data_IF_433903682129
#
_entry.id   IF_433903682129
#
_cell.length_a   1.000
_cell.length_b   1.000
_cell.length_c   1.000
_cell.angle_alpha   90.00
_cell.angle_beta   90.00
_cell.angle_gamma   90.00
#
_symmetry.space_group_name_H-M   'P 1'
#
loop_
_entity.id
_entity.type
_entity.pdbx_description
1 polymer ?
#
# COMPACT_ATOMS: atom_id res chain seq x y z
N UNK A 1 -11.86 -31.38 -30.04
CA UNK A 1 -11.36 -30.52 -29.17
C UNK A 1 -9.70 -30.77 -30.34
N UNK A 2 -9.42 -30.51 -31.33
CA UNK A 2 -7.81 -30.79 -31.67
C UNK A 2 -6.93 -30.44 -31.17
N UNK A 3 -5.76 -30.63 -31.15
CA UNK A 3 -4.18 -30.85 -30.46
C UNK A 3 -3.87 -29.12 -30.91
N UNK A 4 -3.98 -29.11 -32.11
CA UNK A 4 -3.83 -27.99 -32.50
C UNK A 4 -4.34 -26.48 -32.25
N UNK A 5 -5.57 -26.62 -31.73
CA UNK A 5 -6.61 -25.71 -31.08
C UNK A 5 -5.92 -24.90 -29.53
N UNK A 6 -5.79 -26.08 -29.01
CA UNK A 6 -5.26 -26.15 -27.74
C UNK A 6 -3.54 -25.76 -27.49
N UNK A 7 -2.82 -25.94 -28.67
CA UNK A 7 -1.88 -25.56 -28.46
C UNK A 7 -1.53 -23.75 -28.93
N UNK A 8 -2.72 -23.73 -30.00
CA UNK A 8 -2.42 -22.09 -30.22
C UNK A 8 -3.16 -21.32 -28.80
N UNK A 9 -4.07 -21.70 -28.13
CA UNK A 9 -4.78 -21.44 -27.07
C UNK A 9 -4.13 -20.73 -25.69
N UNK A 10 -2.69 -22.35 -25.70
CA UNK A 10 -1.49 -22.07 -24.64
C UNK A 10 -0.78 -20.87 -25.13
N UNK A 11 -0.37 -21.28 -26.18
CA UNK A 11 0.71 -19.83 -26.80
C UNK A 11 -0.13 -18.32 -26.70
N UNK A 12 -1.62 -18.06 -27.06
CA UNK A 12 -2.17 -16.92 -27.02
C UNK A 12 -2.09 -16.48 -24.89
N UNK A 13 -2.24 -16.89 -24.36
CA UNK A 13 -2.76 -17.09 -22.95
C UNK A 13 -0.85 -17.18 -22.10
N UNK A 14 -0.19 -17.87 -22.96
CA UNK A 14 1.14 -17.43 -22.47
C UNK A 14 1.89 -15.99 -23.04
N UNK A 15 1.42 -15.42 -24.11
CA UNK A 15 1.75 -14.47 -24.11
C UNK A 15 2.06 -13.42 -22.92
N UNK A 16 2.74 -12.75 -22.89
CA UNK A 16 3.20 -11.80 -21.82
C UNK A 16 2.65 -10.34 -21.54
N UNK A 17 2.56 -10.21 -22.55
CA UNK A 17 1.13 -9.10 -22.72
C UNK A 17 -0.36 -9.41 -22.51
N UNK A 18 -0.80 -10.53 -22.92
CA UNK A 18 -1.78 -11.13 -22.58
C UNK A 18 -2.04 -11.17 -21.01
N UNK A 19 -1.11 -11.64 -20.46
CA UNK A 19 -0.88 -12.07 -19.33
C UNK A 19 -1.12 -10.54 -18.19
N UNK A 20 -0.26 -9.89 -18.66
CA UNK A 20 -0.04 -8.31 -18.21
C UNK A 20 -1.74 -7.70 -18.33
N UNK A 21 -2.40 -7.80 -19.33
CA UNK A 21 -3.64 -7.05 -19.70
C UNK A 21 -4.82 -8.01 -18.75
N UNK A 22 -4.65 -9.15 -18.36
CA UNK A 22 -5.43 -9.97 -17.42
C UNK A 22 -5.23 -9.72 -16.18
N UNK A 23 -3.84 -9.70 -15.53
CA UNK A 23 -3.42 -8.91 -14.64
C UNK A 23 -3.89 -8.08 -13.92
N UNK A 24 -3.86 -6.96 -14.86
CA UNK A 24 -4.67 -5.57 -14.77
C UNK A 24 -6.22 -5.79 -14.50
N UNK A 25 -6.45 -6.47 -15.11
CA UNK A 25 -7.93 -6.42 -15.08
C UNK A 25 -8.48 -7.16 -13.89
N UNK A 26 -8.17 -7.96 -13.43
CA UNK A 26 -8.02 -8.79 -11.99
C UNK A 26 -7.38 -8.02 -11.30
N UNK A 27 -6.54 -7.09 -11.14
CA UNK A 27 -6.44 -6.10 -10.19
C UNK A 27 -7.54 -5.19 -9.81
N UNK A 28 -8.01 -4.73 -10.74
CA UNK A 28 -8.77 -3.93 -11.33
C UNK A 28 -10.36 -3.80 -10.54
N UNK A 29 -10.65 -4.98 -10.83
CA UNK A 29 -11.56 -5.99 -10.08
C UNK A 29 -11.62 -5.82 -8.77
N UNK A 30 -10.37 -6.69 -8.34
CA UNK A 30 -9.87 -6.77 -6.68
C UNK A 30 -10.30 -5.22 -6.19
N UNK A 31 -9.70 -4.43 -6.63
CA UNK A 31 -9.94 -2.95 -6.31
C UNK A 31 -10.78 -2.72 -6.17
N UNK A 32 -12.03 -2.80 -6.98
CA UNK A 32 -13.44 -2.01 -6.93
C UNK A 32 -13.81 -3.00 -5.59
N UNK A 33 -13.85 -4.23 -5.88
CA UNK A 33 -14.41 -5.15 -4.51
C UNK A 33 -14.20 -5.05 -3.18
N UNK A 34 -12.46 -4.52 -3.09
CA UNK A 34 -12.51 -4.00 -1.76
C UNK A 34 -12.82 -2.77 -1.66
N UNK A 35 -12.54 -1.53 -2.31
CA UNK A 35 -13.14 -0.23 -1.98
C UNK A 35 -14.73 -0.22 -1.94
N UNK A 36 -15.28 -1.51 -2.35
CA UNK A 36 -16.56 -1.72 -1.50
C UNK A 36 -17.40 -2.12 -0.99
N UNK A 37 -16.54 -3.27 -0.35
CA UNK A 37 -16.34 -4.06 1.33
C UNK A 37 -15.63 -2.62 2.26
N UNK A 38 -14.68 -1.93 1.73
CA UNK A 38 -14.15 -1.22 2.87
C UNK A 38 -15.73 0.60 2.95
N UNK A 39 -16.14 0.87 1.79
CA UNK A 39 -17.76 1.39 2.10
C UNK A 39 -18.60 0.92 2.65
N UNK A 40 -19.21 -0.65 2.53
CA UNK A 40 -20.08 -1.21 3.31
C UNK A 40 -19.37 -1.66 4.74
N UNK A 41 -18.40 -1.46 5.40
CA UNK A 41 -18.30 -2.02 6.86
C UNK A 41 -19.15 -0.69 7.75
N UNK A 42 -19.05 0.39 6.79
CA UNK A 42 -20.08 1.35 8.03
C UNK A 42 -19.06 2.29 8.99
N UNK A 43 -19.88 2.82 9.85
CA UNK A 43 -18.66 3.54 10.56
C UNK A 43 -17.80 2.40 11.86
N UNK A 44 -16.66 2.89 11.97
CA UNK A 44 -16.35 1.66 12.64
C UNK A 44 -15.86 2.15 14.38
N UNK A 45 -16.88 2.42 14.60
CA UNK A 45 -17.56 2.87 16.29
C UNK A 45 -16.30 2.26 17.47
N UNK A 46 -16.18 1.15 17.47
CA UNK A 46 -15.11 0.48 18.31
C UNK A 46 -13.83 1.17 18.13
N UNK A 47 -13.44 1.63 17.03
CA UNK A 47 -11.91 2.08 16.34
C UNK A 47 -11.79 3.57 16.63
N UNK A 48 -13.25 4.96 16.89
CA UNK A 48 -13.23 5.86 16.82
C UNK A 48 -11.74 6.15 17.40
N UNK A 49 -11.87 6.07 18.23
CA UNK A 49 -10.29 6.54 19.10
C UNK A 49 -8.61 6.14 18.31
N UNK A 50 -8.68 5.00 17.70
CA UNK A 50 -7.39 4.94 17.07
C UNK A 50 -7.55 5.86 15.13
N UNK A 51 -8.91 5.98 15.49
CA UNK A 51 -8.77 6.18 13.65
C UNK A 51 -8.82 8.18 13.91
N UNK A 52 -9.18 8.73 15.03
CA UNK A 52 -9.18 9.99 15.35
C UNK A 52 -7.91 10.00 15.51
N UNK A 53 -7.24 9.35 15.99
CA UNK A 53 -5.05 9.77 16.36
C UNK A 53 -4.52 10.06 15.30
N UNK A 54 -4.01 10.51 14.78
CA UNK A 54 -2.89 10.41 13.77
C UNK A 54 -1.48 9.50 14.00
N UNK A 55 -1.17 9.88 14.85
CA UNK A 55 -0.05 8.57 15.68
C UNK A 55 -0.36 7.27 15.77
N UNK A 56 -1.65 6.96 16.30
CA UNK A 56 -2.16 5.46 15.97
C UNK A 56 -2.09 5.23 14.22
N UNK A 57 -3.00 6.02 13.51
CA UNK A 57 -2.88 5.75 12.06
C UNK A 57 -1.77 5.80 11.36
N UNK A 58 -0.37 6.38 11.82
CA UNK A 58 0.62 6.26 11.54
C UNK A 58 1.00 4.80 11.27
N UNK A 59 1.32 4.39 12.77
CA UNK A 59 1.30 2.79 13.47
C UNK A 59 0.79 2.04 12.19
N UNK A 60 -0.81 2.36 12.14
CA UNK A 60 -1.51 1.18 11.52
C UNK A 60 -0.93 1.44 10.26
N UNK A 61 -0.63 2.32 9.74
CA UNK A 61 -0.15 2.51 8.08
C UNK A 61 0.99 1.86 8.18
N UNK A 62 2.21 1.98 8.87
CA UNK A 62 3.37 0.85 8.73
C UNK A 62 2.55 -0.32 8.43
N UNK A 63 2.12 -1.03 10.16
CA UNK A 63 1.93 -2.36 10.13
C UNK A 63 0.90 -2.89 9.12
N UNK A 64 0.41 -2.16 8.12
CA UNK A 64 -0.48 -2.81 7.26
C UNK A 64 0.04 -3.03 6.36
N UNK A 65 0.88 -2.23 5.56
CA UNK A 65 1.40 -2.41 4.40
C UNK A 65 2.58 -2.97 4.90
N UNK A 66 3.50 -3.52 5.68
CA UNK A 66 4.49 -4.52 6.46
C UNK A 66 3.66 -5.72 6.17
N UNK A 67 2.86 -6.12 6.46
CA UNK A 67 1.98 -7.19 6.34
C UNK A 67 0.98 -7.63 4.99
N UNK A 68 1.28 -6.57 4.28
CA UNK A 68 0.67 -7.14 3.25
C UNK A 68 1.50 -6.52 1.53
N UNK A 69 2.57 -6.17 2.16
CA UNK A 69 3.59 -6.06 1.42
C UNK A 69 3.41 -5.35 0.02
N UNK A 70 2.34 -4.14 0.41
CA UNK A 70 1.65 -3.63 -0.76
C UNK A 70 1.33 -2.16 -0.46
N UNK A 71 1.91 -1.04 -0.58
CA UNK A 71 1.27 -0.23 -0.28
C UNK A 71 0.60 0.67 -1.71
N UNK A 72 0.60 0.05 -2.47
CA UNK A 72 -0.88 0.69 -3.51
C UNK A 72 -1.87 -0.07 -2.55
N UNK A 73 -2.06 -1.47 -2.05
CA UNK A 73 -3.05 -1.71 -1.67
C UNK A 73 -3.64 -1.34 -0.04
N UNK A 74 -2.77 -0.86 0.52
CA UNK A 74 -2.89 0.45 1.70
C UNK A 74 -3.48 1.30 1.74
N UNK A 75 -3.02 2.04 0.16
CA UNK A 75 -2.79 3.67 0.11
C UNK A 75 -4.77 3.49 -0.47
N UNK A 76 -5.04 2.47 -1.38
CA UNK A 76 -6.32 1.96 -1.38
C UNK A 76 -7.40 1.79 -0.77
N UNK A 77 -6.91 1.24 0.43
CA UNK A 77 -7.63 0.89 1.59
C UNK A 77 -8.04 2.23 2.54
N UNK A 78 -6.97 3.09 2.67
CA UNK A 78 -7.61 4.42 3.15
C UNK A 78 -7.94 5.55 2.63
N UNK A 79 -8.00 4.96 0.55
CA UNK A 79 -8.73 5.92 0.12
C UNK A 79 -10.43 5.54 0.22
N UNK A 80 -10.51 4.21 0.33
CA UNK A 80 -11.72 3.54 0.14
C UNK A 80 -12.15 3.73 1.87
N UNK A 81 -11.51 3.99 2.69
CA UNK A 81 -12.42 4.36 4.12
C UNK A 81 -11.87 6.04 4.54
N UNK A 82 -11.60 6.83 3.31
CA UNK A 82 -11.70 8.20 3.42
C UNK A 82 -12.84 8.53 2.62
N UNK A 83 -13.65 7.85 1.13
CA UNK A 83 -14.30 7.71 0.74
C UNK A 83 -15.98 7.59 1.26
N UNK A 84 -15.59 6.28 2.26
CA UNK A 84 -16.92 5.82 3.09
C UNK A 84 -17.02 6.87 4.58
N UNK A 85 -16.36 8.35 4.59
CA UNK A 85 -16.61 9.03 5.55
C UNK A 85 -15.98 8.48 6.79
N UNK A 86 -15.03 7.70 6.96
CA UNK A 86 -15.02 6.73 8.32
C UNK A 86 -13.18 7.27 8.77
N UNK A 87 -12.41 8.27 7.86
CA UNK A 87 -11.16 8.76 8.23
C UNK A 87 -11.35 10.01 8.39
N UNK A 88 -10.99 10.67 9.20
CA UNK A 88 -10.62 12.43 9.13
C UNK A 88 -9.17 12.51 8.23
N UNK A 89 -8.99 13.51 7.64
CA UNK A 89 -8.03 13.83 6.81
C UNK A 89 -6.66 13.96 7.59
N UNK A 90 -6.64 14.67 8.52
CA UNK A 90 -5.10 13.94 9.61
C UNK A 90 -4.71 12.74 9.53
N UNK A 91 -5.60 11.88 9.78
CA UNK A 91 -5.13 10.79 9.78
C UNK A 91 -5.09 9.88 8.30
N UNK A 92 -5.53 10.58 7.51
CA UNK A 92 -5.09 9.93 6.46
C UNK A 92 -3.63 10.15 6.22
N UNK A 93 -2.99 11.57 6.20
CA UNK A 93 -2.14 12.09 5.70
C UNK A 93 -0.91 11.26 7.06
N UNK A 94 -1.40 10.57 7.63
CA UNK A 94 -0.30 9.92 9.16
C UNK A 94 -0.46 8.52 8.48
N UNK A 95 -1.44 7.66 7.83
CA UNK A 95 -1.43 6.64 8.13
C UNK A 95 -0.71 6.28 6.27
N UNK A 96 -0.29 7.46 5.84
CA UNK A 96 -0.06 7.51 4.28
C UNK A 96 1.76 7.52 4.78
N UNK A 97 2.06 8.26 5.49
CA UNK A 97 3.59 8.53 5.97
C UNK A 97 4.05 7.23 6.62
N UNK A 98 2.77 6.81 7.19
CA UNK A 98 3.33 5.29 8.00
C UNK A 98 3.40 4.16 6.38
N UNK A 99 2.95 4.09 5.63
CA UNK A 99 2.75 2.86 4.56
C UNK A 99 4.10 3.25 4.26
N UNK A 100 4.71 4.85 4.07
CA UNK A 100 5.70 4.69 3.00
C UNK A 100 6.77 4.20 3.97
N UNK A 101 6.86 4.72 5.71
CA UNK A 101 7.81 2.98 6.03
C UNK A 101 7.80 1.63 6.10
N UNK A 102 6.54 1.19 6.21
CA UNK A 102 5.80 0.21 5.75
C UNK A 102 6.53 -0.69 4.49
N UNK A 103 6.43 0.14 3.43
CA UNK A 103 6.96 -0.27 2.13
C UNK A 103 8.53 -0.57 2.13
N UNK A 104 9.04 -0.17 2.80
CA UNK A 104 10.85 -0.03 3.30
C UNK A 104 11.04 -1.70 3.73
N UNK A 105 10.26 -2.40 4.55
CA UNK A 105 10.11 -3.65 4.90
C UNK A 105 10.06 -4.98 3.85
N UNK A 106 9.66 -4.26 2.76
CA UNK A 106 9.57 -5.52 1.20
C UNK A 106 11.32 -5.48 1.23
N UNK A 107 11.99 -4.59 0.95
CA UNK A 107 13.30 -4.26 0.17
C UNK A 107 14.16 -5.36 1.68
N UNK A 108 13.74 -5.12 2.66
CA UNK A 108 14.54 -5.70 4.14
C UNK A 108 14.75 -7.15 3.73
N UNK A 109 12.59 -7.85 3.46
CA UNK A 109 13.02 -9.32 3.20
C UNK A 109 13.61 -9.86 1.82
N UNK A 110 13.44 -8.92 1.07
CA UNK A 110 14.47 -9.31 -0.45
C UNK A 110 15.65 -9.18 -0.17
N UNK A 111 16.41 -8.66 0.71
CA UNK A 111 17.77 -8.73 1.22
C UNK A 111 17.91 -9.85 2.09
N UNK A 112 16.87 -10.39 2.97
CA UNK A 112 17.15 -11.50 3.21
C UNK A 112 17.00 -13.17 2.71
N UNK A 113 15.59 -12.95 1.84
CA UNK A 113 15.59 -14.08 0.68
C UNK A 113 16.38 -14.32 -0.50
N UNK A 114 17.07 -13.43 -1.01
CA UNK A 114 17.49 -13.13 -2.39
C UNK A 114 19.29 -13.05 -1.73
N UNK A 115 19.83 -13.83 -0.85
CA UNK A 115 21.17 -14.13 -0.69
C UNK A 115 22.04 -14.74 -1.52
N UNK A 116 21.45 -15.18 -2.81
CA UNK A 116 22.43 -16.00 -3.61
C UNK A 116 22.93 -15.14 -4.89
N UNK A 117 22.52 -14.08 -5.19
CA UNK A 117 23.19 -13.37 -5.99
C UNK A 117 23.70 -11.85 -6.28
N UNK A 118 23.02 -11.41 -5.16
CA UNK A 118 23.59 -9.82 -4.91
C UNK A 118 24.59 -9.93 -3.50
N UNK A 119 25.76 -9.20 -4.09
CA UNK A 119 26.45 -8.46 -2.83
C UNK A 119 25.41 -7.62 -1.53
N UNK A 120 25.28 -8.93 -0.77
CA UNK A 120 24.41 -8.58 0.34
C UNK A 120 24.85 -7.07 1.17
N UNK A 121 26.08 -6.79 1.05
CA UNK A 121 26.17 -4.74 1.51
C UNK A 121 25.26 -4.11 0.59
N UNK A 122 25.24 -3.87 -0.45
CA UNK A 122 24.92 -3.27 -1.63
C UNK A 122 23.48 -3.23 -1.02
N UNK A 123 22.43 -4.39 -1.04
CA UNK A 123 20.94 -4.46 -0.51
C UNK A 123 20.80 -3.94 0.83
N UNK A 124 21.62 -4.03 1.51
CA UNK A 124 21.51 -3.56 2.78
C UNK A 124 21.53 -2.39 3.17
N UNK A 125 22.79 -1.78 2.00
CA UNK A 125 22.60 -0.09 1.88
C UNK A 125 21.28 0.43 1.28
N UNK A 126 20.65 -0.04 0.84
CA UNK A 126 20.20 0.53 -0.53
C UNK A 126 18.49 0.37 0.94
N UNK A 127 18.15 -0.29 1.44
CA UNK A 127 17.33 -0.65 2.61
C UNK A 127 17.64 0.41 3.68
N UNK A 128 19.27 0.49 4.13
CA UNK A 128 18.90 1.58 4.79
C UNK A 128 18.61 2.53 4.49
N UNK A 129 19.35 3.41 3.45
CA UNK A 129 18.55 4.29 2.62
C UNK A 129 17.78 4.99 2.24
N UNK A 130 17.07 3.81 2.03
CA UNK A 130 15.19 4.02 1.81
C UNK A 130 14.62 4.39 3.01
N UNK A 131 14.53 3.03 3.58
CA UNK A 131 14.14 3.64 4.96
C UNK A 131 14.66 4.77 5.97
N UNK A 132 15.94 5.25 6.16
CA UNK A 132 16.54 6.65 6.98
C UNK A 132 15.14 7.78 5.70
N UNK A 133 15.22 7.77 4.26
CA UNK A 133 15.22 9.13 3.93
C UNK A 133 13.49 8.63 4.45
N UNK A 134 12.26 7.78 4.31
CA UNK A 134 11.51 7.75 4.59
C UNK A 134 10.84 8.18 6.04
N UNK A 135 11.34 7.67 6.92
CA UNK A 135 11.82 7.89 8.70
C UNK A 135 11.86 9.29 8.87
N UNK A 136 12.87 9.97 7.83
CA UNK A 136 12.96 11.60 8.11
C UNK A 136 11.83 12.25 7.76
N UNK A 137 11.37 11.64 6.11
CA UNK A 137 10.17 12.55 6.14
C UNK A 137 8.96 11.98 7.36
N UNK A 138 8.33 11.05 7.33
CA UNK A 138 7.77 10.82 8.50
C UNK A 138 7.74 11.99 9.92
N UNK A 139 9.35 11.55 10.71
CA UNK A 139 9.42 12.72 11.47
C UNK A 139 9.43 13.89 11.35
N UNK A 140 9.41 14.43 10.13
CA UNK A 140 9.51 15.78 9.72
C UNK A 140 8.34 16.80 9.36
N UNK A 141 7.29 15.35 9.13
CA UNK A 141 5.67 15.95 8.78
C UNK A 141 4.79 15.51 9.64
N UNK A 142 5.07 14.32 10.47
CA UNK A 142 3.98 13.84 11.21
C UNK A 142 3.86 15.17 12.34
N UNK A 143 4.53 15.26 12.79
CA UNK A 143 3.70 16.89 13.82
C UNK A 143 3.01 17.71 13.38
N UNK A 144 3.02 18.24 12.05
CA UNK A 144 2.72 19.06 11.02
C UNK A 144 1.24 18.19 9.86
N UNK A 145 0.69 17.27 10.19
CA UNK A 145 -0.44 16.56 9.33
C UNK A 145 -1.79 17.20 10.29
N UNK A 146 -2.32 18.31 10.96
CA UNK A 146 -3.04 18.97 11.12
C UNK A 146 -3.07 19.97 9.99
N UNK A 147 -1.69 21.03 10.80
CA UNK A 147 -2.09 22.36 9.58
C UNK A 147 -1.88 21.74 8.13
N UNK A 148 -1.12 20.99 7.97
CA UNK A 148 -1.18 20.28 6.05
C UNK A 148 -2.88 20.16 5.77
N UNK A 149 -3.72 19.11 6.83
CA UNK A 149 -4.80 18.75 6.41
C UNK A 149 -6.03 20.17 6.82
N UNK A 150 -5.76 21.18 7.14
CA UNK A 150 -6.23 22.14 7.24
C UNK A 150 -6.14 22.95 6.14
N UNK A 151 -5.01 23.11 5.60
CA UNK A 151 -4.52 23.84 4.29
C UNK A 151 -4.91 23.25 3.26
N UNK A 152 -5.35 21.42 2.78
CA UNK A 152 -5.80 21.10 1.71
C UNK A 152 -7.18 21.13 1.97
N UNK A 153 -7.77 20.83 3.09
CA UNK A 153 -9.28 21.62 3.30
C UNK A 153 -9.93 22.58 2.79
N UNK A 154 -9.14 23.85 2.37
CA UNK A 154 -9.21 25.03 1.19
C UNK A 154 -10.01 25.03 -0.02
N UNK A 155 -9.71 23.51 -0.42
CA UNK A 155 -9.54 23.40 -1.40
C UNK A 155 -10.55 22.45 -2.02
#
# INVERSE_FOLDING_TARGET
MDKLTKRLKNMELNNPVIQALIGLVVFYIGLKMFSGGMKSMGKLEHLEFFIHNPYWMFLGGIVCTLLWQSSSLSTTAIVGLVASGALPLPSVIAAILGANIGTTGTIWLAGIMVSDGLPQGITKQIAMVHTGVNALMAVALLPFVQPIARFISKF
#
